data_IF_684258725223
#
_entry.id   IF_684258725223
#
_cell.length_a   1.000
_cell.length_b   1.000
_cell.length_c   1.000
_cell.angle_alpha   90.00
_cell.angle_beta   90.00
_cell.angle_gamma   90.00
#
_symmetry.space_group_name_H-M   'P 1'
#
loop_
_entity.id
_entity.type
_entity.pdbx_description
1 polymer ?
#
# COMPACT_ATOMS: atom_id res chain seq x y z
N UNK A 1 27.91 -9.38 4.94
CA UNK A 1 27.70 -8.81 5.94
C UNK A 1 27.70 -9.25 7.02
N UNK A 2 28.85 -9.26 8.48
CA UNK A 2 28.85 -9.40 9.67
C UNK A 2 28.18 -8.63 10.54
N UNK A 3 27.41 -8.63 11.05
CA UNK A 3 26.84 -7.69 11.98
C UNK A 3 25.35 -7.97 13.12
N UNK A 4 25.16 -7.75 14.28
CA UNK A 4 23.61 -7.79 14.73
C UNK A 4 23.03 -7.29 13.73
N UNK A 5 21.17 -7.64 14.13
CA UNK A 5 20.26 -7.34 13.44
C UNK A 5 20.03 -5.94 13.42
N UNK A 6 20.03 -5.41 14.81
CA UNK A 6 19.67 -3.38 14.90
C UNK A 6 21.58 -3.23 14.27
N UNK A 7 22.58 -3.35 13.96
CA UNK A 7 23.33 -2.75 13.05
C UNK A 7 22.82 -2.77 11.63
N UNK A 8 22.95 -3.93 11.43
CA UNK A 8 22.05 -4.11 9.63
C UNK A 8 20.67 -3.20 9.58
N UNK A 9 20.13 -3.46 10.48
CA UNK A 9 18.62 -2.46 10.46
C UNK A 9 19.44 -1.03 10.33
N UNK A 10 19.84 0.00 11.40
CA UNK A 10 20.56 1.27 11.57
C UNK A 10 21.23 1.33 10.25
N UNK A 11 22.02 0.44 9.45
CA UNK A 11 22.64 0.75 8.21
C UNK A 11 21.71 0.84 7.04
N UNK A 12 20.72 -0.07 7.16
CA UNK A 12 19.56 -0.02 6.43
C UNK A 12 18.56 1.62 6.19
N UNK A 13 18.82 1.80 7.62
CA UNK A 13 17.88 3.28 7.55
C UNK A 13 18.79 4.12 7.35
N UNK A 14 20.29 4.21 7.58
CA UNK A 14 21.23 5.36 7.11
C UNK A 14 20.65 5.18 5.64
N UNK A 15 21.13 4.25 5.04
CA UNK A 15 21.30 4.51 3.39
C UNK A 15 20.21 4.54 2.89
N UNK A 16 18.82 4.38 3.14
CA UNK A 16 17.43 5.18 2.93
C UNK A 16 17.08 6.12 3.02
N UNK A 17 17.77 7.18 4.15
CA UNK A 17 17.53 8.21 4.86
C UNK A 17 18.49 9.16 3.89
N UNK A 18 19.80 8.77 3.63
CA UNK A 18 20.86 9.37 3.06
C UNK A 18 20.67 10.03 1.42
N UNK A 19 19.72 8.25 0.84
CA UNK A 19 19.14 8.48 -0.34
C UNK A 19 18.33 10.04 -0.47
N UNK A 20 17.14 9.70 0.54
CA UNK A 20 15.74 10.59 0.61
C UNK A 20 16.13 11.91 0.88
N UNK A 21 17.33 12.19 1.47
CA UNK A 21 18.11 13.46 1.64
C UNK A 21 18.73 13.81 0.38
N UNK A 22 19.17 13.27 -0.38
CA UNK A 22 20.05 13.68 -1.66
C UNK A 22 19.21 14.13 -2.57
N UNK A 23 17.79 13.50 -2.53
CA UNK A 23 16.55 13.75 -3.38
C UNK A 23 16.21 14.97 -3.05
N UNK A 24 16.15 15.20 -1.40
CA UNK A 24 15.49 16.55 -1.05
C UNK A 24 16.49 17.39 -0.65
N UNK A 25 17.50 17.48 -1.22
CA UNK A 25 18.57 18.68 -0.57
C UNK A 25 18.51 18.86 0.64
N UNK A 26 18.42 18.18 1.50
CA UNK A 26 18.75 17.56 2.64
C UNK A 26 19.82 16.94 3.50
N UNK A 27 21.03 17.54 2.17
CA UNK A 27 22.51 16.83 3.02
C UNK A 27 22.99 17.26 4.26
N UNK A 28 22.65 18.53 4.66
CA UNK A 28 22.81 18.76 6.07
C UNK A 28 22.48 18.35 7.16
N UNK A 29 21.75 17.49 6.87
CA UNK A 29 20.78 17.05 7.93
C UNK A 29 21.38 16.19 9.18
N UNK A 30 21.49 16.50 10.72
CA UNK A 30 21.91 15.75 11.42
C UNK A 30 20.80 15.22 12.73
N UNK A 31 21.72 14.85 13.24
CA UNK A 31 20.86 14.06 14.50
C UNK A 31 20.31 12.47 14.16
N UNK A 32 19.41 12.73 15.04
CA UNK A 32 19.01 10.63 15.37
C UNK A 32 17.75 10.14 13.90
N UNK A 33 18.16 8.91 13.75
CA UNK A 33 17.36 8.28 12.70
C UNK A 33 15.91 9.32 12.70
N UNK A 34 14.89 8.82 13.29
CA UNK A 34 14.07 9.88 13.84
C UNK A 34 13.71 10.93 13.32
N UNK A 35 14.81 12.11 14.03
CA UNK A 35 14.63 13.65 13.34
C UNK A 35 15.06 13.62 12.02
N UNK A 36 15.86 12.89 11.64
CA UNK A 36 16.47 12.92 10.12
C UNK A 36 14.82 12.96 9.03
N UNK A 37 14.19 11.68 9.80
CA UNK A 37 13.19 10.94 8.70
C UNK A 37 11.74 11.80 8.49
N UNK A 38 11.71 12.78 9.86
CA UNK A 38 10.76 14.16 9.61
C UNK A 38 11.40 14.91 8.85
N UNK A 39 12.03 15.51 9.42
CA UNK A 39 12.89 16.59 8.41
C UNK A 39 12.21 16.09 6.28
N UNK A 40 12.71 14.73 6.46
CA UNK A 40 12.22 14.50 5.07
C UNK A 40 11.15 14.39 4.95
N UNK A 41 10.33 13.74 5.57
CA UNK A 41 8.72 13.29 5.37
C UNK A 41 8.30 15.31 5.49
N UNK A 42 8.38 16.24 6.00
CA UNK A 42 7.99 17.29 6.24
C UNK A 42 7.98 18.21 5.02
N UNK A 43 9.36 18.22 3.98
CA UNK A 43 10.01 18.68 2.90
C UNK A 43 9.08 17.56 2.10
N UNK A 44 8.80 16.69 1.92
CA UNK A 44 7.98 15.48 1.14
C UNK A 44 6.32 15.98 1.05
N UNK A 45 6.23 16.25 2.07
CA UNK A 45 4.29 16.87 2.34
C UNK A 45 4.30 17.99 1.95
N UNK A 46 5.18 19.01 2.28
CA UNK A 46 4.90 20.37 1.81
C UNK A 46 4.58 20.24 0.22
N UNK A 47 5.90 19.67 -0.61
CA UNK A 47 5.89 19.69 -1.53
C UNK A 47 4.78 18.94 -2.83
N UNK A 48 4.36 17.36 -2.17
CA UNK A 48 3.39 16.88 -2.85
C UNK A 48 1.98 17.24 -2.41
N UNK A 49 1.84 18.13 -1.46
CA UNK A 49 0.00 18.65 -1.16
C UNK A 49 0.47 20.51 -2.19
N UNK A 50 1.33 20.68 -2.58
CA UNK A 50 1.59 21.79 -3.61
C UNK A 50 0.68 21.91 -5.21
N UNK A 51 -0.55 21.90 -5.31
CA UNK A 51 -0.85 21.16 -6.18
C UNK A 51 -1.79 22.45 -7.14
N UNK A 52 -1.04 23.55 -6.38
CA UNK A 52 -1.60 24.66 -7.13
C UNK A 52 -0.55 25.27 -8.12
N UNK A 53 -0.95 25.43 -9.54
CA UNK A 53 0.20 25.55 -10.71
C UNK A 53 -0.55 26.64 -11.72
N UNK A 54 -1.58 27.51 -11.14
CA UNK A 54 -2.51 28.41 -12.04
C UNK A 54 -1.08 29.19 -12.35
N UNK A 55 -0.81 30.09 -11.68
CA UNK A 55 0.84 30.96 -11.47
C UNK A 55 2.22 30.65 -12.45
N UNK A 56 2.30 29.46 -12.58
CA UNK A 56 3.34 28.91 -12.77
C UNK A 56 3.81 28.60 -14.41
N UNK A 57 4.97 29.27 -15.00
CA UNK A 57 5.37 29.47 -16.05
C UNK A 57 5.01 28.11 -16.36
N UNK A 58 5.47 27.93 -18.55
CA UNK A 58 5.72 25.70 -18.29
C UNK A 58 7.17 25.67 -17.90
N UNK A 59 8.34 25.97 -17.65
CA UNK A 59 9.41 25.85 -17.10
C UNK A 59 9.45 25.89 -16.07
N UNK A 60 8.61 26.70 -15.07
CA UNK A 60 8.68 26.60 -13.52
C UNK A 60 7.66 25.19 -13.01
N UNK A 61 6.65 24.87 -13.89
CA UNK A 61 5.94 23.61 -14.36
C UNK A 61 6.74 22.42 -14.36
N UNK A 62 7.81 22.32 -15.26
CA UNK A 62 8.59 21.24 -15.72
C UNK A 62 9.76 20.98 -14.23
N UNK A 63 9.92 22.05 -13.96
CA UNK A 63 11.31 22.24 -12.59
C UNK A 63 10.09 21.61 -11.21
N UNK A 64 9.00 22.02 -11.09
CA UNK A 64 7.81 21.50 -10.12
C UNK A 64 7.91 20.18 -10.43
N UNK A 65 7.39 19.65 -11.50
CA UNK A 65 7.44 18.14 -11.66
C UNK A 65 8.27 17.49 -11.62
N UNK A 66 9.60 17.66 -11.68
CA UNK A 66 10.86 16.90 -11.63
C UNK A 66 11.23 17.37 -10.24
N UNK A 67 10.48 18.03 -9.41
CA UNK A 67 11.07 17.70 -7.72
C UNK A 67 9.89 17.12 -6.84
N UNK A 68 8.73 17.33 -7.38
CA UNK A 68 7.85 15.53 -7.20
C UNK A 68 7.88 14.62 -7.56
N UNK A 69 8.34 14.45 -8.58
CA UNK A 69 9.26 13.38 -8.97
C UNK A 69 10.06 12.56 -7.95
N UNK A 70 11.10 13.29 -7.36
CA UNK A 70 11.77 13.16 -6.43
C UNK A 70 11.50 12.60 -5.11
N UNK A 71 10.20 14.13 -4.68
CA UNK A 71 9.73 13.73 -3.27
C UNK A 71 8.79 12.90 -3.22
N UNK A 72 8.33 11.90 -4.17
CA UNK A 72 7.99 10.84 -4.56
C UNK A 72 8.36 9.50 -4.09
N UNK A 73 9.65 9.48 -5.00
CA UNK A 73 10.74 8.52 -4.34
C UNK A 73 11.33 8.53 -3.30
N UNK A 74 12.03 10.21 -2.66
CA UNK A 74 12.17 9.89 -1.38
C UNK A 74 11.38 9.85 0.13
N UNK A 75 9.77 10.06 -0.50
CA UNK A 75 8.82 9.70 1.04
C UNK A 75 8.38 7.97 0.34
N UNK A 76 8.54 7.81 -0.32
CA UNK A 76 8.34 6.32 -0.46
C UNK A 76 9.65 5.38 0.67
N UNK A 77 10.88 5.54 0.02
CA UNK A 77 12.20 5.74 0.79
C UNK A 77 12.02 5.82 1.93
N UNK A 78 11.81 6.91 2.30
CA UNK A 78 11.38 7.25 3.84
C UNK A 78 10.45 6.20 5.02
N UNK A 79 8.97 5.72 4.08
CA UNK A 79 8.28 4.97 4.83
C UNK A 79 8.86 3.57 5.16
N UNK A 80 9.87 3.30 4.26
CA UNK A 80 10.49 1.79 4.75
C UNK A 80 11.63 2.24 5.98
N UNK A 81 11.96 3.25 6.29
CA UNK A 81 12.83 3.48 7.56
C UNK A 81 11.56 3.92 8.55
N UNK A 82 10.65 4.15 8.38
CA UNK A 82 9.71 3.70 9.53
C UNK A 82 8.84 2.48 10.45
N UNK A 83 9.36 1.66 9.19
CA UNK A 83 9.01 0.66 9.41
C UNK A 83 9.87 -0.39 10.55
N UNK A 84 11.61 -0.16 9.74
CA UNK A 84 12.20 -0.28 10.29
C UNK A 84 12.44 0.08 11.82
N UNK A 85 12.26 1.43 11.97
CA UNK A 85 12.98 2.14 12.98
C UNK A 85 11.64 1.12 14.13
N UNK A 86 10.61 0.95 13.75
CA UNK A 86 9.21 0.36 15.13
C UNK A 86 9.98 -0.93 15.19
N UNK A 87 10.73 -1.94 14.63
CA UNK A 87 11.54 -3.48 14.35
C UNK A 87 12.43 -3.08 16.30
N UNK A 88 12.23 -3.59 17.08
CA UNK A 88 12.64 -3.66 18.49
C UNK A 88 12.94 -5.03 18.64
N UNK A 89 13.95 -5.59 18.89
CA UNK A 89 13.93 -7.04 18.88
C UNK A 89 14.01 -7.25 20.84
N UNK A 90 13.84 -6.19 21.47
CA UNK A 90 13.01 -6.38 22.96
C UNK A 90 12.15 -6.78 23.01
N UNK A 91 11.51 -6.47 22.49
CA UNK A 91 9.70 -6.94 21.68
C UNK A 91 10.03 -8.47 21.82
N UNK A 92 10.63 -9.07 21.70
CA UNK A 92 10.02 -10.68 21.04
C UNK A 92 10.56 -11.31 22.80
N UNK A 93 11.25 -10.51 23.72
CA UNK A 93 10.96 -11.00 24.89
C UNK A 93 9.93 -11.32 25.67
N UNK A 94 9.74 -12.13 26.65
CA UNK A 94 8.98 -12.58 27.22
C UNK A 94 7.79 -13.43 26.98
N UNK A 95 6.67 -13.26 27.74
CA UNK A 95 5.18 -13.87 27.31
C UNK A 95 4.35 -13.61 25.68
N UNK A 96 4.03 -14.85 25.65
CA UNK A 96 3.10 -14.64 23.81
C UNK A 96 4.69 -14.61 22.38
N UNK A 97 5.38 -15.12 22.77
CA UNK A 97 7.07 -15.23 21.88
C UNK A 97 6.41 -15.46 20.21
N UNK A 98 5.67 -16.53 20.28
CA UNK A 98 4.97 -17.22 19.04
C UNK A 98 4.48 -15.81 18.39
N UNK A 99 3.55 -15.39 18.86
CA UNK A 99 2.34 -13.99 18.25
C UNK A 99 3.31 -12.52 17.42
N UNK A 100 3.98 -12.33 18.93
CA UNK A 100 5.54 -10.91 18.36
C UNK A 100 6.02 -11.65 17.32
N UNK A 101 6.80 -12.86 17.61
CA UNK A 101 7.40 -13.36 16.60
C UNK A 101 7.18 -13.55 14.74
N UNK A 102 5.43 -13.36 14.83
CA UNK A 102 4.70 -13.27 13.78
C UNK A 102 4.40 -11.79 12.97
N UNK A 103 4.49 -11.09 14.11
CA UNK A 103 4.32 -9.78 14.22
C UNK A 103 5.14 -9.28 13.92
N UNK A 104 6.83 -9.08 13.96
CA UNK A 104 7.74 -8.86 13.58
C UNK A 104 8.09 -9.00 12.00
N UNK A 105 7.64 -10.89 11.82
CA UNK A 105 7.94 -11.22 10.75
C UNK A 105 7.04 -10.19 9.36
N UNK A 106 5.74 -9.97 9.89
CA UNK A 106 4.57 -9.14 9.34
C UNK A 106 5.13 -7.99 8.90
N UNK A 107 5.80 -7.27 9.61
CA UNK A 107 6.69 -6.08 9.55
C UNK A 107 7.78 -6.10 8.48
N UNK A 108 8.77 -7.07 9.09
CA UNK A 108 9.83 -7.08 7.74
C UNK A 108 9.07 -7.66 6.41
N UNK A 109 8.05 -8.63 6.25
CA UNK A 109 7.43 -8.61 5.03
C UNK A 109 6.79 -7.36 4.29
N UNK A 110 6.33 -6.32 5.12
CA UNK A 110 6.13 -4.98 5.23
C UNK A 110 7.55 -3.89 4.62
N UNK A 111 8.44 -3.99 4.83
CA UNK A 111 9.68 -3.51 4.76
C UNK A 111 9.91 -3.94 2.92
N UNK A 112 9.91 -4.90 2.66
CA UNK A 112 10.05 -5.56 1.88
C UNK A 112 9.15 -5.08 0.47
N UNK A 113 7.66 -5.43 0.77
CA UNK A 113 6.67 -4.77 -0.05
C UNK A 113 6.91 -3.30 -0.14
N UNK A 114 7.62 -2.25 0.48
CA UNK A 114 7.87 -1.31 0.32
C UNK A 114 9.21 -0.91 -0.80
N UNK A 115 9.99 -1.48 -0.14
CA UNK A 115 11.32 -1.83 -1.28
C UNK A 115 11.11 -1.94 -2.49
N UNK A 116 10.12 -3.00 -2.94
CA UNK A 116 9.56 -3.27 -3.96
C UNK A 116 8.51 -1.97 -4.53
N UNK A 117 8.54 -0.69 -4.25
CA UNK A 117 7.26 0.09 -4.39
C UNK A 117 5.91 -0.49 -4.32
N UNK A 118 5.49 -1.06 -3.19
CA UNK A 118 4.28 -1.44 -2.37
C UNK A 118 3.68 -0.15 -1.10
N UNK A 119 2.56 -0.03 -1.28
CA UNK A 119 2.64 1.07 -0.36
C UNK A 119 1.57 0.20 0.84
N UNK A 120 1.40 0.54 2.11
CA UNK A 120 0.86 0.23 3.56
C UNK A 120 -1.12 -0.66 2.41
N UNK A 121 -1.37 -0.35 1.57
CA UNK A 121 -2.45 -1.16 1.03
C UNK A 121 -1.96 -2.14 0.27
N UNK A 122 -0.97 -2.50 -0.28
CA UNK A 122 -0.38 -3.29 -0.85
C UNK A 122 -0.01 -4.17 -0.44
N UNK A 123 0.95 -3.72 0.99
CA UNK A 123 1.02 -5.06 2.24
C UNK A 123 0.48 -6.52 2.07
N UNK A 124 1.24 -7.49 2.44
CA UNK A 124 1.00 -9.23 1.56
C UNK A 124 0.56 -9.38 0.68
N UNK A 125 0.21 -8.30 -0.32
CA UNK A 125 0.06 -8.87 -1.67
C UNK A 125 1.45 -8.69 -2.52
N UNK A 126 2.32 -10.19 -2.62
CA UNK A 126 2.93 -9.97 -3.33
C UNK A 126 2.89 -9.48 -4.63
N UNK A 127 4.25 -9.07 -5.42
CA UNK A 127 3.72 -8.41 -6.96
C UNK A 127 3.56 -9.98 -7.72
N UNK A 128 2.65 -9.68 -9.21
CA UNK A 128 2.18 -10.88 -9.86
C UNK A 128 0.83 -11.34 -9.44
N UNK A 129 0.28 -10.66 -8.36
CA UNK A 129 -1.34 -11.11 -8.67
C UNK A 129 -1.70 -10.54 -9.73
N UNK A 130 -2.89 -11.82 -10.05
CA UNK A 130 -3.62 -11.39 -11.37
C UNK A 130 -5.27 -11.27 -10.92
N UNK A 131 -5.44 -10.05 -11.05
CA UNK A 131 -7.17 -10.04 -10.51
C UNK A 131 -8.20 -10.48 -12.13
N UNK A 132 -8.70 -11.51 -12.17
CA UNK A 132 -10.17 -12.04 -12.54
C UNK A 132 -11.34 -11.47 -12.81
N UNK A 133 -12.05 -10.82 -13.37
CA UNK A 133 -12.84 -9.97 -13.36
C UNK A 133 -13.90 -10.98 -14.34
N UNK A 134 -15.13 -11.43 -13.71
CA UNK A 134 -16.13 -12.05 -14.24
C UNK A 134 -17.44 -11.12 -13.86
N UNK A 135 -18.24 -11.10 -15.52
CA UNK A 135 -19.56 -10.41 -14.94
C UNK A 135 -20.62 -11.61 -15.63
N UNK A 136 -21.28 -11.81 -14.83
CA UNK A 136 -22.76 -12.31 -14.66
C UNK A 136 -23.40 -11.99 -15.67
N UNK A 137 -24.54 -13.03 -15.79
CA UNK A 137 -26.05 -13.07 -16.85
C UNK A 137 -26.94 -11.54 -15.95
N UNK A 138 -27.67 -10.64 -17.29
CA UNK A 138 -28.21 -9.33 -16.63
C UNK A 138 -29.49 -10.27 -15.94
N UNK A 139 -29.85 -9.24 -14.57
CA UNK A 139 -31.42 -9.77 -13.89
C UNK A 139 -32.30 -8.93 -14.47
N UNK A 140 -33.00 -9.52 -15.58
CA UNK A 140 -34.24 -8.66 -15.55
C UNK A 140 -35.51 -8.81 -14.95
N UNK A 141 -34.92 -6.94 -14.12
CA UNK A 141 -35.94 -7.00 -12.90
C UNK A 141 -37.55 -7.13 -13.12
N UNK A 142 -37.85 -6.47 -14.47
CA UNK A 142 -39.34 -6.17 -14.72
C UNK A 142 -39.90 -7.22 -15.21
N UNK A 143 -39.53 -8.10 -15.73
CA UNK A 143 -39.59 -9.75 -16.08
C UNK A 143 -40.20 -10.51 -15.78
N UNK A 144 -38.81 -10.67 -14.40
CA UNK A 144 -38.74 -11.30 -13.09
C UNK A 144 -39.77 -11.34 -12.30
N UNK A 145 -39.91 -10.18 -11.59
CA UNK A 145 -40.36 -10.07 -10.48
C UNK A 145 -42.00 -8.74 -10.36
N UNK A 146 -41.98 -8.54 -12.17
CA UNK A 146 -42.91 -7.44 -12.12
C UNK A 146 -44.36 -8.12 -11.40
N UNK A 147 -44.76 -9.22 -11.83
CA UNK A 147 -46.02 -9.54 -10.52
C UNK A 147 -45.66 -9.90 -9.28
N UNK A 148 -45.00 -9.63 -8.57
CA UNK A 148 -44.70 -9.59 -7.10
C UNK A 148 -45.56 -8.04 -6.61
N UNK A 149 -46.74 -8.34 -6.12
CA UNK A 149 -47.22 -7.39 -5.43
C UNK A 149 -46.70 -6.96 -4.38
N UNK A 150 -46.40 -6.96 -3.52
CA UNK A 150 -45.57 -6.47 -2.45
C UNK A 150 -44.07 -5.95 -2.17
N UNK A 151 -43.78 -4.97 -1.94
CA UNK A 151 -42.93 -4.37 -2.19
C UNK A 151 -41.43 -5.44 -1.43
N UNK A 152 -41.60 -5.60 -0.73
CA UNK A 152 -40.85 -6.46 0.82
C UNK A 152 -40.65 -7.73 -0.14
N UNK A 153 -41.53 -8.32 -0.36
CA UNK A 153 -41.67 -9.53 -1.16
C UNK A 153 -40.47 -9.61 -2.50
N UNK A 154 -40.67 -8.41 -3.30
CA UNK A 154 -40.08 -8.36 -4.55
C UNK A 154 -38.64 -7.69 -4.19
N UNK A 155 -38.35 -7.11 -3.51
CA UNK A 155 -37.29 -6.72 -2.58
C UNK A 155 -36.01 -7.88 -2.55
N UNK A 156 -36.78 -9.02 -1.60
CA UNK A 156 -36.41 -10.53 -1.05
C UNK A 156 -36.15 -11.06 -2.12
N UNK A 157 -36.94 -11.41 -3.11
CA UNK A 157 -36.96 -11.82 -4.46
C UNK A 157 -35.74 -11.38 -5.59
N UNK A 158 -35.54 -10.05 -5.44
CA UNK A 158 -34.69 -9.91 -6.16
C UNK A 158 -32.92 -10.09 -5.95
N UNK A 159 -33.07 -9.76 -4.07
CA UNK A 159 -32.35 -10.30 -3.44
C UNK A 159 -31.15 -11.96 -3.65
N UNK A 160 -32.32 -12.74 -3.58
CA UNK A 160 -32.02 -14.15 -3.79
C UNK A 160 -31.63 -14.23 -5.04
N UNK A 161 -31.99 -13.63 -6.41
CA UNK A 161 -31.73 -13.72 -7.51
C UNK A 161 -30.30 -13.50 -7.94
N UNK A 162 -30.13 -12.14 -7.37
CA UNK A 162 -28.74 -11.45 -7.46
C UNK A 162 -27.59 -12.36 -6.78
N UNK A 163 -27.41 -13.13 -5.36
CA UNK A 163 -26.92 -14.06 -4.85
C UNK A 163 -26.36 -15.06 -5.24
N UNK A 164 -27.91 -16.06 -5.88
CA UNK A 164 -27.29 -16.83 -6.94
C UNK A 164 -26.76 -16.80 -8.30
N UNK A 165 -27.38 -15.42 -8.77
CA UNK A 165 -26.45 -15.09 -9.63
C UNK A 165 -25.12 -14.91 -9.57
N UNK A 166 -24.23 -14.30 -8.18
CA UNK A 166 -22.94 -14.12 -8.12
C UNK A 166 -22.59 -15.36 -7.67
N UNK A 167 -23.15 -16.44 -6.91
CA UNK A 167 -22.50 -17.54 -6.57
C UNK A 167 -22.05 -18.20 -7.97
N UNK A 168 -22.97 -18.29 -8.83
CA UNK A 168 -22.67 -18.97 -10.16
C UNK A 168 -21.29 -18.54 -10.72
N UNK A 169 -21.50 -17.30 -10.78
CA UNK A 169 -20.58 -16.12 -11.12
C UNK A 169 -19.02 -16.94 -10.66
N UNK A 170 -19.05 -16.80 -9.13
CA UNK A 170 -17.91 -16.78 -8.50
C UNK A 170 -17.51 -18.54 -8.57
N UNK A 171 -18.01 -19.33 -8.69
CA UNK A 171 -17.96 -20.70 -9.27
C UNK A 171 -16.97 -20.76 -10.78
N UNK A 172 -17.95 -20.15 -11.89
CA UNK A 172 -17.21 -20.02 -12.78
C UNK A 172 -15.80 -19.57 -13.30
N UNK A 173 -15.94 -18.32 -12.38
CA UNK A 173 -14.68 -17.53 -12.13
C UNK A 173 -13.24 -18.71 -11.63
N UNK A 174 -13.60 -18.95 -10.87
CA UNK A 174 -12.96 -20.26 -9.80
C UNK A 174 -12.41 -21.24 -10.75
N UNK A 175 -13.32 -21.52 -11.75
CA UNK A 175 -12.92 -22.84 -13.01
C UNK A 175 -12.13 -22.32 -13.69
N UNK A 176 -12.67 -20.87 -13.77
CA UNK A 176 -11.54 -20.37 -15.49
C UNK A 176 -10.01 -20.46 -14.64
N UNK A 177 -10.05 -19.66 -12.90
CA UNK A 177 -8.91 -19.52 -12.66
C UNK A 177 -7.99 -20.76 -12.66
N UNK A 178 -8.58 -21.65 -12.05
CA UNK A 178 -8.16 -23.34 -11.58
C UNK A 178 -7.45 -23.25 -13.18
N UNK A 179 -7.96 -23.14 -14.97
CA UNK A 179 -7.57 -23.98 -15.51
C UNK A 179 -6.30 -23.06 -16.25
N UNK A 180 -6.39 -21.52 -16.21
CA UNK A 180 -5.59 -20.93 -16.49
C UNK A 180 -4.23 -20.69 -15.68
N UNK A 181 -3.62 -21.45 -14.69
CA UNK A 181 -2.87 -22.03 -14.31
C UNK A 181 -1.96 -23.09 -14.90
#
# INVERSE_FOLDING_TARGET
MKGSFIQQRDSVCKALLHYSESLGGLEDSSGSIIDRLFRVRYKAVGILNDTDRSSLSEEERRRHDEEVKKQKISHHASQAVDVLEYIDLNYLKGRHTVQRSIEVMLSLLDVLNRLQGGMINSRFSPKGKKAFILGGAPIEVRKNFGHLAGRKERLKAISQALEDGLQTVSLDLEEIMFQST
#
